data_IF_712373441743
#
_entry.id   IF_712373441743
#
_cell.length_a   1.000
_cell.length_b   1.000
_cell.length_c   1.000
_cell.angle_alpha   90.00
_cell.angle_beta   90.00
_cell.angle_gamma   90.00
#
_symmetry.space_group_name_H-M   'P 1'
#
loop_
_entity.id
_entity.type
_entity.pdbx_description
1 polymer ?
#
# COMPACT_ATOMS: atom_id res chain seq x y z
N UNK A 1 -9.75 -10.56 31.63
CA UNK A 1 -9.32 -9.45 30.78
C UNK A 1 -9.33 -9.82 29.45
N UNK A 2 -9.93 -8.93 28.79
CA UNK A 2 -10.63 -9.13 26.98
C UNK A 2 -10.00 -8.71 26.26
N UNK A 3 -8.19 -8.85 25.76
CA UNK A 3 -7.43 -8.18 24.55
C UNK A 3 -8.47 -8.23 23.71
N UNK A 4 -8.89 -7.38 22.91
CA UNK A 4 -9.42 -7.73 21.58
C UNK A 4 -8.21 -7.81 20.71
N UNK A 5 -8.54 -8.14 20.06
CA UNK A 5 -7.30 -9.02 18.85
C UNK A 5 -7.14 -7.86 17.94
N UNK A 6 -6.18 -7.21 17.85
CA UNK A 6 -6.27 -6.33 16.59
C UNK A 6 -5.80 -6.64 15.21
N UNK A 7 -5.98 -8.42 15.54
CA UNK A 7 -5.66 -9.10 14.40
C UNK A 7 -6.44 -9.26 13.24
N UNK A 8 -7.79 -8.61 13.03
CA UNK A 8 -8.67 -9.12 12.28
C UNK A 8 -9.29 -7.60 11.21
N UNK A 9 -9.62 -6.39 12.19
CA UNK A 9 -9.73 -5.19 11.47
C UNK A 9 -8.64 -4.56 11.02
N UNK A 10 -7.30 -4.50 11.81
CA UNK A 10 -5.80 -4.06 11.03
C UNK A 10 -5.50 -5.11 9.89
N UNK A 11 -5.69 -6.30 9.60
CA UNK A 11 -5.50 -6.90 8.68
C UNK A 11 -6.26 -6.49 8.00
N UNK A 12 -7.81 -6.46 7.59
CA UNK A 12 -8.84 -5.92 6.64
C UNK A 12 -8.87 -4.93 6.16
N UNK A 13 -8.06 -3.75 7.22
CA UNK A 13 -7.70 -2.45 6.86
C UNK A 13 -6.69 -2.52 5.49
N UNK A 14 -5.21 -3.47 5.69
CA UNK A 14 -3.83 -3.21 5.15
C UNK A 14 -4.57 -3.74 3.86
N UNK A 15 -5.56 -5.42 4.00
CA UNK A 15 -5.83 -5.67 2.67
C UNK A 15 -6.41 -4.74 1.74
N UNK A 16 -7.50 -3.47 2.13
CA UNK A 16 -8.08 -2.73 1.18
C UNK A 16 -7.54 -1.72 1.00
N UNK A 17 -6.30 -1.88 1.57
CA UNK A 17 -5.01 -0.69 1.02
C UNK A 17 -4.00 -1.02 0.15
N UNK A 18 -4.13 -2.30 0.38
CA UNK A 18 -3.30 -3.26 -0.86
C UNK A 18 -4.01 -3.62 -1.74
N UNK A 19 -5.36 -3.30 -1.94
CA UNK A 19 -6.18 -3.91 -2.79
C UNK A 19 -6.47 -1.99 -3.67
N UNK A 20 -6.92 -1.39 -3.09
CA UNK A 20 -6.83 -0.11 -3.49
C UNK A 20 -5.07 0.41 -4.35
N UNK A 21 -4.15 0.08 -3.79
CA UNK A 21 -2.70 0.26 -4.14
C UNK A 21 -2.55 -0.25 -5.47
N UNK A 22 -2.97 -1.55 -5.41
CA UNK A 22 -3.18 -1.94 -7.01
C UNK A 22 -3.58 -1.65 -8.03
N UNK A 23 -5.30 -1.08 -8.04
CA UNK A 23 -6.03 -0.49 -8.96
C UNK A 23 -5.20 0.97 -9.02
N UNK A 24 -4.36 1.53 -8.47
CA UNK A 24 -3.79 2.90 -8.49
C UNK A 24 -2.70 2.37 -9.68
N UNK A 25 -1.82 1.43 -9.49
CA UNK A 25 -0.63 0.37 -10.55
C UNK A 25 -1.47 -0.04 -11.55
N UNK A 26 -2.52 -0.47 -11.98
CA UNK A 26 -3.36 -1.01 -13.06
C UNK A 26 -3.38 0.34 -13.79
N UNK A 27 -4.30 1.58 -13.22
CA UNK A 27 -4.71 2.92 -13.88
C UNK A 27 -3.39 3.67 -14.51
N UNK A 28 -2.53 3.24 -13.59
CA UNK A 28 -1.12 4.20 -14.28
C UNK A 28 -0.78 2.88 -15.46
N UNK A 29 -1.05 1.90 -15.84
CA UNK A 29 -0.64 0.56 -16.64
C UNK A 29 0.81 0.27 -16.52
N UNK A 30 1.08 0.57 -14.99
CA UNK A 30 1.94 -0.03 -14.40
C UNK A 30 2.47 -1.79 -14.13
N UNK A 31 3.28 -2.76 -14.53
CA UNK A 31 3.74 -3.89 -13.86
C UNK A 31 4.15 -3.57 -12.39
N UNK A 32 3.77 -5.50 -11.75
CA UNK A 32 4.47 -4.98 -10.25
C UNK A 32 6.03 -4.96 -10.54
N UNK A 33 6.92 -5.58 -11.40
CA UNK A 33 8.24 -5.05 -11.60
C UNK A 33 8.71 -3.76 -12.04
N UNK A 34 7.65 -3.28 -12.68
CA UNK A 34 8.26 -1.56 -13.23
C UNK A 34 7.92 -0.77 -12.10
N UNK A 35 7.14 -0.59 -11.67
CA UNK A 35 6.89 -0.02 -10.16
C UNK A 35 7.59 -0.06 -9.52
N UNK A 36 8.30 -1.56 -9.13
CA UNK A 36 9.25 -1.97 -8.37
C UNK A 36 10.59 -1.21 -8.76
N UNK A 37 10.78 -1.21 -9.91
CA UNK A 37 12.11 -0.02 -10.12
C UNK A 37 11.71 1.31 -10.33
N UNK A 38 10.36 1.62 -10.63
CA UNK A 38 9.78 3.16 -10.16
C UNK A 38 10.09 3.99 -8.87
N UNK A 39 9.84 2.98 -8.41
CA UNK A 39 10.04 3.38 -6.38
C UNK A 39 11.79 3.28 -6.12
N UNK A 40 12.55 2.36 -6.68
CA UNK A 40 14.16 2.62 -6.42
C UNK A 40 13.95 1.03 -4.97
N UNK A 41 12.90 0.09 -5.16
CA UNK A 41 13.08 -1.40 -3.99
C UNK A 41 12.77 -2.60 -4.29
N UNK A 42 13.05 -3.56 -3.49
CA UNK A 42 13.00 -4.79 -4.60
C UNK A 42 11.71 -5.31 -4.75
N UNK A 43 11.45 -6.23 -5.74
CA UNK A 43 10.18 -6.42 -6.15
C UNK A 43 9.43 -6.88 -5.22
N UNK A 44 10.15 -8.14 -4.09
CA UNK A 44 10.02 -8.53 -2.97
C UNK A 44 9.08 -8.08 -1.70
N UNK A 45 9.66 -6.38 -2.00
CA UNK A 45 8.28 -5.43 -0.96
C UNK A 45 7.23 -4.90 -1.74
N UNK A 46 7.21 -4.78 -2.76
CA UNK A 46 6.05 -4.50 -3.92
C UNK A 46 4.59 -5.87 -3.68
N UNK A 47 5.43 -7.20 -3.50
CA UNK A 47 4.49 -8.05 -3.66
C UNK A 47 3.91 -9.04 -2.03
N UNK A 48 4.74 -8.21 -1.06
CA UNK A 48 3.90 -8.24 0.36
C UNK A 48 3.02 -6.99 0.76
N UNK A 49 3.34 -6.06 0.04
CA UNK A 49 2.47 -4.56 -0.01
C UNK A 49 1.19 -5.43 -0.78
N UNK A 50 1.24 -6.14 -2.21
CA UNK A 50 0.23 -6.04 -2.17
C UNK A 50 -0.85 -7.23 -1.75
N UNK A 51 -0.22 -7.89 -1.38
CA UNK A 51 -1.20 -9.13 -0.54
C UNK A 51 -1.09 -8.64 0.97
N UNK A 52 -0.91 -7.49 1.45
CA UNK A 52 -1.41 -6.72 2.28
C UNK A 52 -0.21 -7.49 3.47
N UNK A 53 0.39 -8.37 3.16
CA UNK A 53 1.37 -8.82 4.14
C UNK A 53 2.32 -7.98 4.83
N UNK A 54 2.75 -7.01 4.44
CA UNK A 54 4.20 -5.60 5.06
C UNK A 54 3.06 -4.50 5.14
N UNK A 55 2.63 -3.66 6.02
CA UNK A 55 2.56 -2.66 6.24
C UNK A 55 3.74 -1.17 5.69
N UNK A 56 3.10 -1.04 4.71
CA UNK A 56 3.91 0.01 3.82
C UNK A 56 3.69 1.38 5.24
N UNK A 57 4.89 2.22 4.99
CA UNK A 57 4.97 3.43 5.45
C UNK A 57 4.57 4.36 4.83
N UNK A 58 4.12 5.37 5.51
CA UNK A 58 3.60 6.67 4.95
C UNK A 58 4.15 7.31 3.90
N UNK A 59 6.14 7.40 4.14
CA UNK A 59 6.72 7.04 3.11
C UNK A 59 6.47 6.15 1.38
N UNK A 60 6.63 5.12 1.87
CA UNK A 60 5.99 3.74 0.78
C UNK A 60 4.45 4.18 -0.02
N UNK A 61 3.55 4.84 0.83
CA UNK A 61 2.46 5.16 0.19
C UNK A 61 2.71 6.27 -0.50
N UNK A 62 3.21 7.06 -0.18
CA UNK A 62 3.31 8.87 -1.07
C UNK A 62 4.63 8.22 -2.22
N UNK A 63 5.12 7.51 -2.11
CA UNK A 63 6.74 7.08 -3.05
C UNK A 63 5.32 5.92 -4.13
N UNK A 64 4.84 5.33 -3.96
CA UNK A 64 3.75 4.93 -4.77
C UNK A 64 3.21 5.51 -5.55
N UNK A 65 2.10 6.30 -4.78
CA UNK A 65 1.28 6.90 -5.64
C UNK A 65 2.19 8.20 -6.73
N UNK A 66 3.27 8.42 -6.05
CA UNK A 66 4.02 9.52 -7.37
C UNK A 66 4.49 8.50 -8.18
N UNK A 67 4.62 7.39 -8.00
CA UNK A 67 5.24 6.19 -9.16
C UNK A 67 3.97 5.97 -10.07
N UNK A 68 2.99 5.73 -9.77
CA UNK A 68 1.79 5.42 -10.14
C UNK A 68 1.19 6.84 -11.29
N UNK A 69 1.77 8.12 -10.38
CA UNK A 69 1.30 9.38 -11.16
C UNK A 69 -0.48 9.98 -10.54
N UNK A 70 -0.51 9.40 -9.13
CA UNK A 70 -1.83 9.79 -8.18
C UNK A 70 -0.75 10.27 -7.21
N UNK A 71 -0.57 11.43 -7.09
CA UNK A 71 -0.01 12.39 -6.05
C UNK A 71 -1.26 12.42 -4.97
N UNK A 72 -2.33 13.26 -5.60
CA UNK A 72 -3.47 13.70 -4.30
C UNK A 72 -4.19 12.04 -4.14
N UNK A 73 -4.01 11.18 -3.94
CA UNK A 73 -4.78 10.12 -3.58
C UNK A 73 -3.67 9.66 -2.27
N UNK A 74 -2.42 10.06 -1.89
CA UNK A 74 -1.16 9.45 -1.68
C UNK A 74 -1.78 9.76 -0.17
N UNK A 75 -2.18 11.12 0.45
CA UNK A 75 -2.50 11.65 1.73
C UNK A 75 -4.50 11.07 2.36
N UNK A 76 -4.62 10.58 1.43
CA UNK A 76 -6.18 9.68 1.65
C UNK A 76 -5.48 8.41 2.16
N UNK A 77 -4.48 7.63 1.48
CA UNK A 77 -4.12 6.50 1.90
C UNK A 77 -3.41 6.48 2.94
N UNK A 78 -2.64 7.12 3.05
CA UNK A 78 -1.50 7.14 4.71
C UNK A 78 -2.33 7.69 5.70
N UNK A 79 -3.67 8.06 5.43
CA UNK A 79 -4.60 8.47 6.69
C UNK A 79 -5.19 7.06 7.04
N UNK A 80 -5.83 6.09 6.11
CA UNK A 80 -6.35 4.66 5.99
C UNK A 80 -5.46 3.89 6.66
N UNK A 81 -4.53 3.34 6.33
CA UNK A 81 -3.09 3.05 6.34
C UNK A 81 -2.68 3.23 7.76
N UNK A 82 -2.63 4.37 8.74
CA UNK A 82 -2.57 4.62 10.00
C UNK A 82 -3.45 4.30 10.89
N UNK A 83 -3.91 3.34 10.83
CA UNK A 83 -5.64 3.08 11.54
C UNK A 83 -5.22 3.37 12.96
N UNK A 84 -5.47 4.23 13.60
CA UNK A 84 -5.17 4.65 15.08
C UNK A 84 -6.08 3.81 16.34
#
# INVERSE_FOLDING_TARGET
MTTASPSSSAQSAREALAVRLQHLRKDAGLTGKERSARCGWHPAKTTRIQKGDALPSDADIRTWCTACGADGQADNLVVVGAGR
#
